data_IF_725204457207
#
_entry.id   IF_725204457207
#
_cell.length_a   1.000
_cell.length_b   1.000
_cell.length_c   1.000
_cell.angle_alpha   90.00
_cell.angle_beta   90.00
_cell.angle_gamma   90.00
#
_symmetry.space_group_name_H-M   'P 1'
#
loop_
_entity.id
_entity.type
_entity.pdbx_description
1 polymer ?
#
# COMPACT_ATOMS: atom_id res chain seq x y z
N UNK A 1 -5.34 24.46 4.93
CA UNK A 1 -6.58 23.93 5.36
C UNK A 1 -6.99 23.10 3.87
N UNK A 2 -6.63 23.14 2.85
CA UNK A 2 -7.19 22.37 1.76
C UNK A 2 -6.21 20.85 1.74
N UNK A 3 -4.97 20.97 2.02
CA UNK A 3 -4.13 19.73 2.01
C UNK A 3 -4.32 18.72 3.19
N UNK A 4 -4.38 19.63 3.85
CA UNK A 4 -5.12 18.47 5.44
C UNK A 4 -6.26 17.89 4.83
N UNK A 5 -7.40 18.19 4.37
CA UNK A 5 -8.71 17.92 3.76
C UNK A 5 -8.13 16.87 2.79
N UNK A 6 -7.80 17.18 2.06
CA UNK A 6 -7.51 15.61 0.68
C UNK A 6 -6.40 14.76 1.31
N UNK A 7 -5.74 15.02 2.35
CA UNK A 7 -4.57 13.97 3.07
C UNK A 7 -5.98 13.13 3.71
N UNK A 8 -7.33 13.70 5.03
CA UNK A 8 -8.03 13.06 5.88
C UNK A 8 -9.10 12.52 4.93
N UNK A 9 -9.75 12.87 3.62
CA UNK A 9 -10.66 12.59 2.86
C UNK A 9 -10.40 11.52 2.33
N UNK A 10 -8.81 11.52 1.46
CA UNK A 10 -8.17 11.12 0.16
C UNK A 10 -7.88 9.44 1.29
N UNK A 11 -7.32 9.61 2.25
CA UNK A 11 -6.99 8.09 3.18
C UNK A 11 -8.18 7.47 2.99
N UNK A 12 -9.51 7.80 3.75
CA UNK A 12 -11.10 7.36 4.18
C UNK A 12 -11.20 7.03 2.81
N UNK A 13 -11.37 7.79 1.44
CA UNK A 13 -11.56 7.14 0.20
C UNK A 13 -10.23 6.12 -0.34
N UNK A 14 -9.84 5.82 -0.33
CA UNK A 14 -8.59 4.84 -0.50
C UNK A 14 -9.04 3.75 0.18
N UNK A 15 -8.70 3.89 2.20
CA UNK A 15 -9.34 2.51 2.96
C UNK A 15 -11.18 1.98 2.36
N UNK A 16 -12.20 3.12 2.25
CA UNK A 16 -13.20 2.50 2.07
C UNK A 16 -13.45 1.52 0.79
N UNK A 17 -12.09 2.12 -0.20
CA UNK A 17 -12.59 1.50 -1.59
C UNK A 17 -11.80 -0.05 -1.76
N UNK A 18 -10.75 -0.37 -0.19
CA UNK A 18 -10.54 -1.49 -0.33
C UNK A 18 -11.46 -2.72 0.03
N UNK A 19 -11.17 -3.96 -0.65
CA UNK A 19 -12.21 -4.96 0.16
C UNK A 19 -11.76 -5.65 1.30
N UNK A 20 -12.86 -5.97 2.11
CA UNK A 20 -12.30 -6.81 3.58
C UNK A 20 -11.25 -7.55 3.52
N UNK A 21 -10.80 -8.45 2.67
CA UNK A 21 -9.95 -9.11 2.57
C UNK A 21 -8.45 -8.89 1.74
N UNK A 22 -8.69 -7.43 1.18
CA UNK A 22 -7.43 -6.74 0.87
C UNK A 22 -6.77 -6.34 2.20
N UNK A 23 -7.71 -5.62 2.96
CA UNK A 23 -6.99 -5.17 4.48
C UNK A 23 -6.63 -6.00 5.18
N UNK A 24 -7.24 -7.14 5.61
CA UNK A 24 -6.26 -8.41 5.97
C UNK A 24 -5.91 -9.39 5.49
N UNK A 25 -5.08 -9.01 4.24
CA UNK A 25 -4.01 -9.50 3.67
C UNK A 25 -2.74 -8.45 3.10
N UNK A 26 -1.62 -9.24 4.09
CA UNK A 26 -0.19 -8.75 3.75
C UNK A 26 0.11 -8.59 2.28
N UNK A 27 0.61 -8.21 1.23
CA UNK A 27 1.19 -8.44 0.35
C UNK A 27 2.64 -9.39 -0.11
N UNK A 28 2.49 -10.71 -0.79
CA UNK A 28 3.20 -11.52 -0.26
C UNK A 28 4.52 -11.34 -0.11
N UNK A 29 5.03 -10.30 -1.08
CA UNK A 29 6.54 -10.81 -0.97
C UNK A 29 6.94 -9.37 0.17
N UNK A 30 6.89 -8.73 -0.82
CA UNK A 30 7.55 -7.17 -0.09
C UNK A 30 6.98 -6.84 1.34
N UNK A 31 6.04 -6.93 1.88
CA UNK A 31 5.56 -6.58 3.35
C UNK A 31 6.16 -7.70 4.31
N UNK A 32 6.26 -9.23 3.65
CA UNK A 32 6.90 -10.11 4.38
C UNK A 32 8.33 -9.66 4.61
N UNK A 33 8.75 -9.42 3.26
CA UNK A 33 10.49 -8.37 3.36
C UNK A 33 10.62 -7.18 4.42
N UNK A 34 9.87 -6.55 4.27
CA UNK A 34 9.83 -5.53 4.93
C UNK A 34 9.53 -5.49 6.58
N UNK A 35 8.34 -6.02 6.74
CA UNK A 35 8.01 -6.51 8.51
C UNK A 35 9.01 -7.27 8.83
N UNK A 36 9.84 -8.73 8.19
CA UNK A 36 10.50 -9.43 8.70
C UNK A 36 12.00 -8.65 8.47
N UNK A 37 12.57 -7.90 7.64
CA UNK A 37 13.67 -6.91 8.07
C UNK A 37 13.38 -6.35 9.48
N UNK A 38 12.12 -5.60 9.41
CA UNK A 38 11.91 -4.58 10.80
C UNK A 38 12.28 -5.07 11.99
N UNK A 39 11.57 -6.94 11.91
CA UNK A 39 11.60 -7.43 13.47
C UNK A 39 13.20 -8.12 13.44
N UNK A 40 13.74 -8.26 12.71
CA UNK A 40 15.20 -9.22 12.63
C UNK A 40 16.65 -8.22 13.18
N UNK A 41 16.35 -6.91 12.64
CA UNK A 41 17.22 -5.87 12.40
C UNK A 41 16.61 -4.29 13.04
N UNK A 42 15.49 -4.66 13.79
CA UNK A 42 14.49 -3.40 14.34
C UNK A 42 14.16 -2.39 13.05
N UNK A 43 13.98 -1.35 13.57
CA UNK A 43 13.15 -0.18 12.10
C UNK A 43 14.16 0.69 11.86
N UNK A 44 15.59 0.89 11.95
CA UNK A 44 16.47 1.98 11.76
C UNK A 44 17.24 1.43 10.64
N UNK A 45 17.37 0.36 10.56
CA UNK A 45 18.99 -0.69 10.05
C UNK A 45 18.61 -0.63 8.71
N UNK A 46 17.31 -1.34 8.62
CA UNK A 46 16.66 -1.72 7.43
C UNK A 46 16.10 -0.01 6.13
N UNK A 47 16.44 1.05 7.08
CA UNK A 47 15.86 1.87 6.28
C UNK A 47 16.85 2.17 4.70
N UNK A 48 18.16 1.77 5.20
CA UNK A 48 19.79 2.42 4.32
C UNK A 48 19.96 1.22 3.27
N UNK A 49 19.05 -0.04 3.78
CA UNK A 49 19.53 -1.34 2.74
C UNK A 49 18.84 -1.16 0.99
N UNK A 50 19.67 -1.07 0.12
CA UNK A 50 18.82 -1.41 -0.97
C UNK A 50 18.79 -2.59 -1.11
N UNK A 51 17.21 -2.86 -1.87
CA UNK A 51 15.92 -4.23 -2.20
C UNK A 51 16.35 -3.84 -3.89
N UNK A 52 16.55 -5.01 -4.67
CA UNK A 52 16.31 -4.97 -6.37
C UNK A 52 16.62 -3.88 -6.72
N UNK A 53 17.63 -3.26 -6.50
CA UNK A 53 18.39 -2.08 -7.40
C UNK A 53 17.89 -0.65 -6.42
N UNK A 54 17.09 -0.57 -6.03
CA UNK A 54 17.01 0.43 -5.23
C UNK A 54 16.39 1.21 -4.08
N UNK A 55 15.96 2.33 -3.20
CA UNK A 55 15.70 1.63 -1.99
C UNK A 55 14.13 2.38 -1.57
N UNK A 56 13.86 1.56 -0.92
CA UNK A 56 12.39 1.32 -0.83
C UNK A 56 12.33 2.18 0.95
N UNK A 57 12.86 3.34 1.34
CA UNK A 57 12.57 3.73 2.05
C UNK A 57 11.06 4.29 2.96
N UNK A 58 10.15 4.59 2.02
CA UNK A 58 8.80 4.85 2.53
C UNK A 58 8.29 3.53 3.17
N UNK A 59 7.93 2.41 2.65
CA UNK A 59 7.49 1.07 2.84
C UNK A 59 8.20 0.45 3.90
N UNK A 60 9.31 0.50 4.01
CA UNK A 60 10.31 0.19 5.42
C UNK A 60 10.17 1.14 6.65
N UNK A 61 10.04 2.63 6.25
CA UNK A 61 9.59 3.41 7.91
C UNK A 61 8.00 2.75 8.25
N UNK A 62 6.97 2.36 7.66
CA UNK A 62 6.00 1.98 7.57
C UNK A 62 6.05 0.91 8.28
N UNK A 63 6.67 -0.07 7.59
CA UNK A 63 6.55 -1.74 8.34
C UNK A 63 7.86 -1.09 9.60
N UNK A 64 8.24 -0.65 9.94
CA UNK A 64 9.23 -0.35 11.41
C UNK A 64 8.39 0.50 12.17
N UNK A 65 7.31 1.52 11.94
CA UNK A 65 6.43 1.84 13.23
C UNK A 65 5.48 0.95 12.95
N UNK A 66 4.79 0.27 12.11
CA UNK A 66 3.93 -0.81 12.26
C UNK A 66 4.62 -1.91 13.62
N UNK A 67 5.86 -2.41 13.21
CA UNK A 67 6.45 -3.63 14.45
C UNK A 67 6.54 -3.17 15.58
N UNK A 68 6.81 -1.70 15.87
CA UNK A 68 7.23 -1.11 16.59
C UNK A 68 5.71 0.00 17.75
N UNK A 69 4.83 -0.12 16.80
CA UNK A 69 3.27 0.17 17.86
C UNK A 69 2.16 -0.63 17.58
N UNK A 70 2.43 -1.09 16.72
CA UNK A 70 0.86 -2.31 16.41
C UNK A 70 1.53 -3.84 16.77
N UNK A 71 0.04 -4.27 17.90
CA UNK A 71 0.17 -6.13 17.72
C UNK A 71 0.29 -6.38 15.93
N UNK A 72 0.52 -7.45 16.27
CA UNK A 72 0.98 -8.74 15.11
C UNK A 72 -0.21 -9.09 14.68
N UNK A 73 -1.13 -9.41 15.41
CA UNK A 73 -2.57 -9.62 14.55
C UNK A 73 -3.31 -8.49 14.08
N UNK A 74 -2.44 -7.20 13.76
CA UNK A 74 -3.26 -6.22 12.86
C UNK A 74 -1.79 -5.52 12.08
N UNK A 75 -0.91 -5.97 11.54
CA UNK A 75 0.39 -5.43 11.03
C UNK A 75 -0.90 -5.42 9.35
N UNK A 76 -1.51 -6.45 9.22
CA UNK A 76 -2.09 -6.49 7.58
C UNK A 76 -2.90 -4.77 7.60
N UNK A 77 -3.75 -4.50 8.66
CA UNK A 77 -4.33 -3.08 8.71
C UNK A 77 -3.99 -2.06 9.09
N UNK A 78 -2.68 -2.35 9.61
CA UNK A 78 -1.47 -1.12 9.99
C UNK A 78 -1.05 -0.56 8.69
N UNK A 79 -0.43 -1.97 7.65
CA UNK A 79 -0.13 -1.60 6.56
C UNK A 79 -0.27 -1.36 5.89
N UNK A 80 -2.01 -1.69 5.19
CA UNK A 80 -3.03 -1.32 4.05
C UNK A 80 -3.37 0.29 4.89
N UNK A 81 -3.75 0.34 6.29
CA UNK A 81 -3.99 2.43 6.15
C UNK A 81 -2.92 3.04 6.17
N UNK A 82 -1.97 2.61 6.13
CA UNK A 82 -0.97 3.41 5.97
C UNK A 82 -0.18 3.88 4.70
N UNK A 83 -0.82 2.54 3.84
CA UNK A 83 -0.47 2.49 2.59
C UNK A 83 -1.28 3.91 1.57
N UNK A 84 -2.62 3.81 2.35
CA UNK A 84 -4.01 4.67 1.78
C UNK A 84 -3.94 6.39 2.08
N UNK A 85 -2.87 6.43 3.97
CA UNK A 85 -2.43 7.57 3.65
C UNK A 85 -0.89 7.73 3.13
N UNK A 86 -0.27 7.35 2.12
CA UNK A 86 0.70 7.87 1.40
C UNK A 86 0.22 7.92 0.56
N UNK A 87 -0.62 7.05 -0.25
CA UNK A 87 -1.45 7.61 -1.32
C UNK A 87 -2.11 8.87 -1.36
N UNK A 88 -3.03 9.37 -0.55
CA UNK A 88 -3.20 10.72 -0.11
C UNK A 88 -2.39 11.74 0.23
N UNK A 89 -1.35 11.63 0.78
CA UNK A 89 0.09 12.51 0.71
C UNK A 89 0.06 13.13 -0.55
N UNK A 90 0.48 11.86 -1.26
CA UNK A 90 1.15 12.15 -2.85
C UNK A 90 -0.06 12.78 -3.24
N UNK A 91 -1.24 12.71 -3.55
CA UNK A 91 -2.34 13.20 -4.09
C UNK A 91 -2.27 14.64 -3.39
N UNK A 92 -2.03 15.10 -1.95
CA UNK A 92 -2.08 16.31 -1.88
C UNK A 92 -1.08 17.38 -1.96
N UNK A 93 0.58 16.37 -2.13
CA UNK A 93 1.32 16.85 -3.07
C UNK A 93 1.22 17.44 -4.60
N UNK A 94 0.68 16.48 -5.40
CA UNK A 94 -0.26 17.04 -6.62
C UNK A 94 -0.63 17.93 -6.25
N UNK A 95 -1.83 18.40 -5.56
CA UNK A 95 -2.66 19.24 -5.46
C UNK A 95 -1.83 20.40 -5.06
N UNK A 96 -0.90 20.35 -4.37
CA UNK A 96 0.17 21.45 -4.11
C UNK A 96 1.13 22.27 -5.03
N UNK A 97 1.40 21.17 -5.68
CA UNK A 97 3.06 21.32 -6.57
C UNK A 97 2.07 21.91 -7.92
N UNK A 98 0.74 21.49 -8.11
CA UNK A 98 0.35 21.79 -9.12
C UNK A 98 -0.10 23.51 -9.60
N UNK A 99 -0.06 24.00 -8.13
CA UNK A 99 -0.24 25.80 -8.28
C UNK A 99 0.66 26.11 -9.58
N UNK A 100 1.94 26.09 -9.66
CA UNK A 100 2.66 26.30 -10.82
C UNK A 100 2.46 26.16 -12.38
N UNK A 101 1.51 25.23 -12.26
CA UNK A 101 1.27 24.52 -13.82
C UNK A 101 0.13 25.15 -13.69
N UNK A 102 -0.75 25.67 -13.01
CA UNK A 102 -2.63 26.19 -13.17
C UNK A 102 -3.04 26.90 -12.43
N UNK A 103 -3.64 27.93 -12.55
CA UNK A 103 -4.60 28.74 -11.43
C UNK A 103 -5.32 28.08 -10.59
N UNK A 104 -6.24 27.24 -11.74
CA UNK A 104 -7.26 26.83 -11.69
C UNK A 104 -7.66 25.54 -10.82
N UNK A 105 -8.03 26.22 -9.70
CA UNK A 105 -8.99 24.69 -8.20
C UNK A 105 -8.99 23.59 -8.93
N UNK A 106 -9.51 23.64 -10.08
CA UNK A 106 -10.62 22.53 -10.20
C UNK A 106 -9.78 21.31 -11.03
N UNK A 107 -8.71 21.93 -11.82
CA UNK A 107 -8.12 21.24 -12.52
C UNK A 107 -6.92 20.38 -11.27
N UNK A 108 -6.32 21.23 -10.62
CA UNK A 108 -5.65 20.51 -9.30
C UNK A 108 -6.30 19.34 -8.78
N UNK A 109 -7.57 19.48 -8.49
CA UNK A 109 -8.56 18.45 -7.85
C UNK A 109 -8.41 17.38 -8.35
N UNK A 110 -8.81 17.64 -9.99
CA UNK A 110 -8.62 16.73 -10.83
C UNK A 110 -7.33 15.65 -10.70
N UNK A 111 -6.23 16.66 -10.77
CA UNK A 111 -5.01 15.90 -10.99
C UNK A 111 -4.90 14.58 -9.70
N UNK A 112 -5.09 15.44 -8.66
CA UNK A 112 -5.13 15.26 -6.87
C UNK A 112 -5.92 13.79 -7.39
N UNK A 113 -7.12 13.90 -7.84
CA UNK A 113 -8.39 12.87 -7.27
C UNK A 113 -7.65 11.09 -8.07
N UNK A 114 -7.16 11.48 -9.62
CA UNK A 114 -6.45 10.50 -10.39
C UNK A 114 -5.88 9.70 -9.52
N UNK A 115 -4.84 10.35 -8.51
CA UNK A 115 -3.89 9.53 -7.97
C UNK A 115 -5.08 8.18 -6.89
N UNK A 116 -5.99 8.80 -6.34
CA UNK A 116 -6.40 7.71 -5.59
C UNK A 116 -7.37 7.40 -6.25
N UNK A 117 -7.98 7.31 -7.10
CA UNK A 117 -9.12 6.61 -7.99
C UNK A 117 -8.61 5.58 -9.12
N UNK A 118 -7.72 6.02 -10.21
CA UNK A 118 -7.20 4.94 -10.93
C UNK A 118 -6.36 3.85 -10.53
N UNK A 119 -5.50 3.68 -9.52
CA UNK A 119 -4.86 2.59 -8.55
C UNK A 119 -6.18 1.37 -8.82
N UNK A 120 -6.45 0.84 -9.55
CA UNK A 120 -7.16 -0.28 -9.58
C UNK A 120 -5.90 -1.67 -9.57
N UNK A 121 -4.62 -1.52 -9.23
CA UNK A 121 -3.86 -2.86 -9.07
C UNK A 121 -4.57 -3.84 -8.38
N UNK A 122 -5.44 -3.94 -7.56
CA UNK A 122 -5.78 -4.73 -6.56
C UNK A 122 -5.94 -6.85 -7.22
N UNK A 123 -6.73 -5.91 -8.45
CA UNK A 123 -7.47 -7.23 -8.94
C UNK A 123 -6.77 -8.30 -10.08
N UNK A 124 -5.15 -7.95 -9.93
CA UNK A 124 -4.59 -8.64 -10.69
C UNK A 124 -2.79 -8.75 -9.64
N UNK A 125 -3.00 -8.70 -8.80
CA UNK A 125 -1.91 -8.88 -7.54
C UNK A 125 -2.55 -10.00 -6.47
N UNK A 126 -4.05 -10.07 -6.28
CA UNK A 126 -4.46 -11.21 -5.63
C UNK A 126 -4.30 -12.29 -6.22
N UNK A 127 -2.81 -12.98 -6.03
CA UNK A 127 -3.29 -14.48 -6.41
C UNK A 127 -3.77 -15.22 -5.37
N UNK A 128 -4.82 -15.01 -5.77
CA UNK A 128 -5.72 -16.60 -4.93
C UNK A 128 -5.18 -17.54 -5.74
N UNK A 129 -4.41 -18.46 -4.77
CA UNK A 129 -4.29 -20.01 -5.04
C UNK A 129 -5.47 -20.52 -5.32
N UNK A 130 -5.64 -20.97 -6.80
CA UNK A 130 -6.63 -21.65 -7.01
C UNK A 130 -6.54 -23.21 -6.05
N UNK A 131 -7.74 -23.19 -4.94
CA UNK A 131 -7.61 -24.29 -4.40
C UNK A 131 -7.55 -25.35 -5.25
N UNK A 132 -5.80 -26.02 -4.74
CA UNK A 132 -5.62 -27.52 -5.01
C UNK A 132 -6.71 -28.61 -4.24
N UNK A 133 -7.80 -28.69 -5.10
CA UNK A 133 -8.78 -29.57 -4.74
C UNK A 133 -8.10 -30.58 -5.17
N UNK A 134 -7.71 -31.23 -4.79
CA UNK A 134 -6.92 -32.78 -5.40
C UNK A 134 -8.04 -33.50 -5.37
N UNK A 135 -8.67 -33.77 -6.81
CA UNK A 135 -9.37 -35.15 -7.01
C UNK A 135 -8.56 -35.88 -8.16
N UNK A 136 -7.89 -36.97 -7.34
CA UNK A 136 -7.14 -38.03 -7.81
C UNK A 136 -8.06 -38.58 -8.89
N UNK A 137 -7.86 -38.65 -10.52
CA UNK A 137 -8.35 -39.22 -11.35
C UNK A 137 -7.71 -39.33 -12.48
N UNK A 138 -6.93 -40.51 -12.97
CA UNK A 138 -6.98 -40.51 -14.40
C UNK A 138 -5.51 -40.26 -15.22
N UNK A 139 -4.73 -40.85 -15.60
CA UNK A 139 -3.44 -41.06 -16.19
C UNK A 139 -3.17 -42.36 -16.34
N UNK A 140 -4.09 -43.67 -17.01
CA UNK A 140 -3.97 -44.44 -17.60
C UNK A 140 -4.21 -44.62 -19.13
N UNK A 141 -2.90 -45.50 -19.47
CA UNK A 141 -2.89 -45.48 -21.29
C UNK A 141 -1.62 -44.42 -21.73
N UNK A 142 -0.39 -45.18 -22.42
CA UNK A 142 -0.68 -46.88 -22.95
C UNK A 142 0.29 -46.27 -24.65
#
# INVERSE_FOLDING_TARGET
MAVALIIVIGTLIAWFRLPASTTATLWAEDSRNFLGNAVAQGPVVPLFRVYAGYLHTVPRIVAGLTVTFVPVAQWAHAMAAASCLVVAVVAAAIFYCSRVVTESWRVRMALAAITILAPLAPARCSATLPTFTGTSSGWHHG
#
